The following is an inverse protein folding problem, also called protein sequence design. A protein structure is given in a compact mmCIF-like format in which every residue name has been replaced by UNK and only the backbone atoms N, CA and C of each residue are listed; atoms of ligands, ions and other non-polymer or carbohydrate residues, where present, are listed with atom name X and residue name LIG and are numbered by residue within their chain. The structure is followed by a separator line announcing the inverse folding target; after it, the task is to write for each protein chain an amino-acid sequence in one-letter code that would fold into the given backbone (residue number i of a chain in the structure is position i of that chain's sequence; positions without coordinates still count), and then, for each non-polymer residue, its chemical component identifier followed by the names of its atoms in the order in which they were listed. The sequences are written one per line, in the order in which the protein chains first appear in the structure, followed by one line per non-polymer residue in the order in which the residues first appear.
data_IF_925347821971
#
_entry.id   IF_925347821971
#
_cell.length_a   1.000
_cell.length_b   1.000
_cell.length_c   1.000
_cell.angle_alpha   90.00
_cell.angle_beta   90.00
_cell.angle_gamma   90.00
#
_symmetry.space_group_name_H-M   'P 1'
#
loop_
_entity.id
_entity.type
_entity.pdbx_description
1 polymer ?
#
# COMPACT_ATOMS: atom_id res chain seq x y z
N UNK A 1 5.95 23.26 -16.41
CA UNK A 1 5.37 21.85 -16.89
C UNK A 1 4.85 21.11 -14.75
N UNK A 2 3.95 20.72 -15.31
CA UNK A 2 3.23 20.38 -13.50
C UNK A 2 2.63 19.02 -14.08
N UNK A 3 3.92 18.15 -14.42
CA UNK A 3 3.70 16.75 -14.12
C UNK A 3 2.45 16.26 -13.03
N UNK A 4 1.16 15.70 -13.44
CA UNK A 4 0.59 15.35 -12.20
C UNK A 4 1.15 14.06 -11.77
N UNK A 5 1.42 13.62 -10.66
CA UNK A 5 1.86 12.56 -10.10
C UNK A 5 0.74 11.01 -11.00
N UNK A 6 1.34 10.51 -11.31
CA UNK A 6 0.69 8.84 -11.28
C UNK A 6 -0.11 8.51 -9.88
N UNK A 7 -1.26 9.12 -9.68
CA UNK A 7 -2.14 8.49 -8.20
C UNK A 7 -1.80 6.87 -8.88
N UNK A 8 -1.67 6.12 -7.68
CA UNK A 8 -1.15 4.96 -7.21
C UNK A 8 -2.73 4.44 -7.55
N UNK A 9 -2.98 3.68 -8.62
CA UNK A 9 -4.14 2.60 -8.91
C UNK A 9 -4.30 2.23 -7.11
N UNK A 10 -5.60 2.73 -5.94
CA UNK A 10 -5.89 2.53 -4.85
C UNK A 10 -5.90 1.03 -5.03
N UNK A 11 -5.21 0.60 -3.94
CA UNK A 11 -5.34 -1.38 -3.97
C UNK A 11 -5.71 -1.86 -2.85
N UNK A 12 -6.92 -2.42 -2.55
CA UNK A 12 -7.53 -2.73 -1.30
C UNK A 12 -7.49 -4.22 -1.45
N UNK A 13 -7.29 -5.04 -0.51
CA UNK A 13 -7.07 -6.88 -0.80
C UNK A 13 -8.08 -6.63 0.42
N UNK A 14 -9.25 -7.94 -0.51
CA UNK A 14 -10.41 -8.06 0.25
C UNK A 14 -10.43 -9.30 0.44
N UNK A 15 -10.71 -9.72 1.65
CA UNK A 15 -10.83 -12.05 2.23
C UNK A 15 -12.33 -11.83 1.72
N UNK A 16 -11.67 -12.65 0.42
CA UNK A 16 -13.20 -13.43 -0.09
C UNK A 16 -13.83 -14.52 0.85
N UNK A 17 -15.16 -14.91 0.56
CA UNK A 17 -16.11 -15.76 0.68
C UNK A 17 -16.23 -16.89 -0.01
N UNK A 18 -15.96 -17.60 0.19
CA UNK A 18 -15.91 -18.79 -1.13
C UNK A 18 -17.37 -19.60 -1.03
N UNK A 19 -18.13 -19.27 -0.44
CA UNK A 19 -19.67 -19.36 -0.54
C UNK A 19 -20.60 -18.63 -1.41
N UNK A 20 -19.77 -17.27 -2.07
CA UNK A 20 -20.21 -16.61 -2.74
C UNK A 20 -20.12 -16.06 -4.35
N UNK A 21 -21.03 -16.46 -4.93
CA UNK A 21 -20.39 -16.85 -6.33
C UNK A 21 -20.11 -14.84 -6.70
N UNK A 22 -20.55 -13.99 -6.03
CA UNK A 22 -20.50 -12.76 -6.86
C UNK A 22 -19.75 -12.49 -5.41
N UNK A 23 -18.29 -12.57 -5.33
CA UNK A 23 -17.60 -11.95 -4.41
C UNK A 23 -16.70 -10.60 -4.85
N UNK A 24 -17.60 -10.09 -6.27
CA UNK A 24 -16.89 -9.18 -6.09
C UNK A 24 -17.73 -7.76 -5.55
N UNK A 25 -18.96 -8.41 -5.46
CA UNK A 25 -19.94 -7.77 -4.68
C UNK A 25 -19.36 -7.41 -3.03
N UNK A 26 -18.98 -6.16 -2.70
CA UNK A 26 -18.58 -6.21 -1.22
C UNK A 26 -19.65 -6.36 -0.77
N UNK A 27 -19.37 -6.94 0.81
CA UNK A 27 -20.21 -7.33 2.08
C UNK A 27 -21.57 -6.05 2.21
N UNK A 28 -22.88 -6.34 1.66
CA UNK A 28 -23.48 -5.78 2.10
C UNK A 28 -24.02 -5.60 3.37
N UNK A 29 -24.48 -5.10 3.78
CA UNK A 29 -24.15 -5.32 5.50
C UNK A 29 -25.76 -6.02 5.18
N UNK A 30 -25.34 -7.23 6.05
CA UNK A 30 -26.40 -8.39 6.25
C UNK A 30 -27.12 -7.91 7.27
N UNK A 31 -28.51 -7.29 6.93
CA UNK A 31 -29.48 -6.69 7.88
C UNK A 31 -30.28 -6.06 6.81
N UNK A 32 -31.72 -6.26 7.22
CA UNK A 32 -32.65 -5.86 6.65
C UNK A 32 -33.22 -4.53 6.18
N UNK A 33 -32.28 -3.27 7.48
CA UNK A 33 -32.26 -2.04 7.13
C UNK A 33 -30.84 -1.46 6.19
N UNK A 34 -31.60 -0.80 5.81
CA UNK A 34 -30.49 0.36 4.97
C UNK A 34 -29.38 1.02 5.19
N UNK A 35 -30.06 0.79 6.96
CA UNK A 35 -28.88 1.74 7.73
C UNK A 35 -28.30 0.74 8.84
N UNK A 36 -27.43 0.18 9.09
CA UNK A 36 -26.88 -0.68 9.82
C UNK A 36 -25.92 0.16 10.85
N UNK A 37 -25.93 0.83 11.65
CA UNK A 37 -25.16 2.20 12.13
C UNK A 37 -23.78 1.47 13.38
N UNK A 38 -23.96 -0.08 13.30
CA UNK A 38 -23.44 -0.56 13.75
C UNK A 38 -22.12 -1.75 13.90
N UNK A 39 -21.89 -1.99 12.14
CA UNK A 39 -20.66 -2.43 11.35
C UNK A 39 -19.67 -1.46 11.75
N UNK A 40 -19.38 -0.98 12.65
CA UNK A 40 -18.18 0.01 12.85
C UNK A 40 -17.46 -1.39 13.16
N UNK A 41 -16.21 -1.53 12.48
CA UNK A 41 -15.32 -2.35 12.66
C UNK A 41 -15.28 -2.72 14.41
N UNK A 42 -14.74 -3.99 14.64
CA UNK A 42 -14.62 -5.06 15.64
C UNK A 42 -13.08 -3.60 16.40
N UNK A 43 -13.52 -2.99 17.42
CA UNK A 43 -12.37 -2.11 17.80
C UNK A 43 -11.06 -3.20 18.08
N UNK A 44 -10.40 -2.97 17.33
CA UNK A 44 -9.09 -3.62 17.21
C UNK A 44 -8.59 -3.34 18.15
N UNK A 45 -8.30 -4.50 18.96
CA UNK A 45 -8.07 -4.46 20.38
C UNK A 45 -6.58 -3.49 20.83
N UNK A 46 -6.54 -2.44 21.65
CA UNK A 46 -5.61 -0.96 20.85
C UNK A 46 -4.62 -0.96 21.22
N UNK A 47 -4.09 -2.30 21.21
CA UNK A 47 -2.20 -2.13 20.89
C UNK A 47 -1.25 -3.45 20.04
N UNK A 48 -2.25 -3.99 19.37
CA UNK A 48 -1.38 -4.48 18.09
C UNK A 48 -1.31 -4.04 16.46
N UNK A 49 -0.23 -3.54 16.33
CA UNK A 49 -0.61 -3.16 14.87
C UNK A 49 -0.01 -4.75 14.28
N UNK A 50 -1.48 -5.06 13.75
CA UNK A 50 -1.06 -6.60 12.09
C UNK A 50 -0.33 -5.50 10.95
N UNK A 51 0.44 -6.09 10.28
CA UNK A 51 1.39 -5.81 9.72
C UNK A 51 1.37 -6.92 8.10
N UNK A 52 0.69 -6.96 7.07
CA UNK A 52 0.70 -7.71 6.10
C UNK A 52 1.99 -7.69 4.70
N UNK A 53 2.28 -8.85 5.03
CA UNK A 53 3.33 -9.06 3.99
C UNK A 53 3.28 -10.58 3.03
N UNK A 54 3.80 -10.52 1.88
CA UNK A 54 3.57 -11.73 0.66
C UNK A 54 4.55 -12.20 0.62
N UNK A 55 4.60 -13.47 0.45
CA UNK A 55 5.85 -14.69 -0.23
C UNK A 55 6.60 -13.82 -1.24
N UNK A 56 7.95 -13.83 -1.55
CA UNK A 56 8.19 -13.26 -2.47
C UNK A 56 8.51 -11.75 -3.06
N UNK A 57 8.26 -11.10 -2.01
CA UNK A 57 7.77 -9.69 -2.47
C UNK A 57 9.28 -9.08 -1.41
N UNK A 58 9.82 -8.09 -1.95
CA UNK A 58 11.24 -7.62 -1.17
C UNK A 58 9.94 -6.82 -0.39
N UNK A 59 10.11 -6.32 1.04
CA UNK A 59 9.92 -6.01 2.02
C UNK A 59 11.22 -4.99 2.96
N UNK A 60 10.83 -3.59 2.92
CA UNK A 60 11.71 -2.75 3.63
C UNK A 60 11.32 -2.24 5.37
N UNK A 61 12.45 -2.03 6.20
CA UNK A 61 12.59 -1.98 7.49
C UNK A 61 13.10 -0.63 7.77
N UNK A 62 12.64 0.24 8.05
CA UNK A 62 13.68 1.89 8.53
C UNK A 62 14.21 1.11 9.57
N UNK A 63 15.72 0.84 10.34
CA UNK A 63 16.36 1.05 11.25
C UNK A 63 17.08 2.57 11.53
N UNK A 64 17.15 3.41 12.57
CA UNK A 64 18.20 4.29 13.06
C UNK A 64 19.24 3.57 13.69
N UNK A 65 20.26 3.75 13.26
CA UNK A 65 21.80 3.91 13.71
C UNK A 65 22.41 4.47 14.26
N UNK A 66 22.84 4.40 15.04
CA UNK A 66 23.51 5.63 15.96
C UNK A 66 25.24 4.90 16.66
N UNK A 67 25.98 5.98 15.75
CA UNK A 67 27.41 5.98 16.54
C UNK A 67 27.95 6.78 18.15
N UNK A 68 27.89 5.88 18.63
CA UNK A 68 28.34 7.07 20.06
C UNK A 68 29.70 7.02 19.97
N UNK A 69 30.90 6.28 18.91
CA UNK A 69 32.12 6.31 19.07
C UNK A 69 32.89 7.96 18.59
N UNK A 70 33.82 8.26 19.25
CA UNK A 70 34.57 9.45 18.75
C UNK A 70 35.04 9.46 17.34
N UNK A 71 34.98 8.20 16.56
CA UNK A 71 35.70 7.55 15.31
C UNK A 71 34.62 7.39 14.45
N UNK A 72 34.95 7.40 13.16
CA UNK A 72 34.21 6.87 12.02
C UNK A 72 33.94 5.46 11.96
N UNK A 73 32.90 4.83 12.52
CA UNK A 73 32.53 3.09 12.44
C UNK A 73 31.91 2.54 11.28
N UNK A 74 32.67 1.96 10.78
CA UNK A 74 32.41 1.10 9.68
C UNK A 74 31.66 0.23 9.64
N UNK A 75 30.46 -0.80 9.49
CA UNK A 75 29.65 -1.88 9.74
C UNK A 75 30.06 -2.31 8.60
N UNK A 76 30.41 -3.75 8.48
CA UNK A 76 30.84 -4.30 7.13
C UNK A 76 29.63 -5.19 6.73
N UNK A 77 28.80 -5.39 7.52
CA UNK A 77 27.83 -5.87 7.10
C UNK A 77 26.43 -5.83 8.02
N UNK A 78 25.07 -5.36 8.20
CA UNK A 78 23.88 -5.19 8.62
C UNK A 78 22.81 -5.75 7.65
N UNK A 79 21.86 -6.76 8.65
CA UNK A 79 20.93 -7.12 7.92
C UNK A 79 19.65 -7.28 8.83
N UNK A 80 18.21 -7.73 8.69
CA UNK A 80 17.27 -7.87 9.82
C UNK A 80 17.34 -9.83 10.33
N UNK A 81 17.25 -9.55 11.82
CA UNK A 81 17.10 -11.08 12.56
C UNK A 81 16.09 -11.39 12.17
N UNK A 82 16.40 -12.84 11.56
CA UNK A 82 14.68 -13.54 11.90
C UNK A 82 15.31 -15.42 11.85
N UNK A 83 14.49 -15.97 13.06
CA UNK A 83 15.02 -16.88 13.51
C UNK A 83 14.29 -18.07 12.84
N UNK A 84 12.74 -17.85 12.03
CA UNK A 84 12.25 -18.92 11.69
C UNK A 84 12.60 -19.64 10.44
N UNK A 85 13.61 -18.78 9.67
CA UNK A 85 14.38 -19.59 8.35
C UNK A 85 13.38 -19.19 7.53
N UNK A 86 12.21 -18.57 7.75
CA UNK A 86 11.15 -17.92 6.37
C UNK A 86 11.37 -16.82 5.98
N UNK A 87 12.50 -15.88 6.22
CA UNK A 87 12.95 -14.76 5.67
C UNK A 87 14.60 -14.78 4.97
N UNK A 88 14.18 -14.13 4.00
CA UNK A 88 16.21 -14.26 3.24
C UNK A 88 15.99 -12.61 3.32
N UNK A 89 17.04 -12.35 3.90
CA UNK A 89 17.50 -10.50 4.33
C UNK A 89 18.87 -10.30 3.62
N UNK A 90 18.51 -8.95 3.40
CA UNK A 90 19.62 -8.78 2.54
C UNK A 90 20.93 -7.63 2.99
N UNK A 91 22.31 -8.21 3.03
CA UNK A 91 22.89 -7.79 3.76
C UNK A 91 23.40 -5.81 3.37
N UNK A 92 23.14 -5.09 4.48
CA UNK A 92 23.87 -3.93 3.78
C UNK A 92 25.05 -3.27 4.30
N UNK A 93 25.87 -2.57 3.99
CA UNK A 93 27.09 -2.22 4.69
C UNK A 93 27.39 -0.61 4.68
N UNK A 94 27.50 0.36 6.24
CA UNK A 94 27.28 1.62 6.11
C UNK A 94 28.64 2.12 7.14
N UNK A 95 29.02 2.93 6.99
CA UNK A 95 29.90 3.84 7.70
C UNK A 95 28.90 5.09 8.40
N UNK A 96 29.39 5.07 9.37
CA UNK A 96 28.67 5.92 10.76
C UNK A 96 30.16 7.37 10.66
N UNK A 97 29.77 8.65 10.67
CA UNK A 97 30.35 9.76 11.22
C UNK A 97 30.23 9.26 12.66
N UNK A 98 31.65 9.98 13.27
CA UNK A 98 31.93 9.94 14.59
C UNK A 98 30.33 10.96 15.71
N UNK A 99 30.10 10.35 16.67
CA UNK A 99 28.63 10.98 17.39
C UNK A 99 27.63 11.56 16.14
N UNK A 100 27.11 10.50 15.86
CA UNK A 100 26.40 11.12 14.87
C UNK A 100 25.13 9.89 14.55
N UNK A 101 23.72 9.99 14.03
CA UNK A 101 23.21 9.06 13.70
C UNK A 101 22.75 9.08 12.18
N UNK A 102 22.11 7.55 11.37
CA UNK A 102 21.81 7.62 10.77
C UNK A 102 20.45 7.01 10.59
N UNK A 103 19.80 7.18 9.83
CA UNK A 103 18.19 5.75 9.12
C UNK A 103 19.06 5.27 8.17
N UNK A 104 18.67 3.83 7.79
CA UNK A 104 18.93 3.19 6.76
C UNK A 104 18.06 2.52 6.78
N UNK A 105 17.82 2.03 5.53
CA UNK A 105 16.66 0.76 4.93
C UNK A 105 16.87 -0.41 4.79
N UNK A 106 16.85 -1.03 5.35
CA UNK A 106 16.87 -2.95 5.40
C UNK A 106 16.10 -3.68 5.02
N UNK A 107 16.74 -4.03 4.13
CA UNK A 107 15.60 -5.16 2.96
C UNK A 107 15.61 -6.56 2.98
N UNK A 108 14.08 -7.53 2.18
CA UNK A 108 14.83 -8.87 2.65
C UNK A 108 13.44 -9.26 1.80
N UNK A 109 13.23 -10.63 1.54
CA UNK A 109 11.82 -11.33 1.07
C UNK A 109 11.67 -12.67 1.96
N UNK A 110 10.14 -12.42 2.24
CA UNK A 110 9.63 -13.47 3.17
C UNK A 110 9.60 -14.69 2.25
N UNK A 111 9.99 -15.77 2.45
CA UNK A 111 9.81 -17.05 1.56
C UNK A 111 8.68 -18.23 2.04
N UNK A 112 8.08 -17.92 2.89
CA UNK A 112 6.82 -19.04 3.30
C UNK A 112 5.66 -18.14 3.77
N UNK A 113 4.53 -18.65 4.00
CA UNK A 113 3.46 -18.30 4.44
C UNK A 113 2.99 -18.26 5.98
N UNK A 114 2.68 -17.30 6.98
CA UNK A 114 2.51 -17.67 8.17
C UNK A 114 3.05 -16.24 8.97
N UNK A 115 2.90 -16.70 10.34
CA UNK A 115 2.92 -15.48 11.15
C UNK A 115 4.70 -15.29 11.34
N UNK A 116 5.17 -14.17 10.34
CA UNK A 116 6.75 -13.97 10.96
C UNK A 116 7.09 -13.17 12.20
N UNK A 117 8.26 -13.04 12.80
CA UNK A 117 8.55 -12.25 13.91
C UNK A 117 9.83 -11.46 13.44
N UNK A 118 10.56 -10.25 13.54
CA UNK A 118 11.62 -9.49 13.34
C UNK A 118 12.12 -8.86 14.96
N UNK A 119 12.54 -9.66 15.16
CA UNK A 119 13.30 -8.98 16.65
C UNK A 119 14.41 -8.27 16.50
N UNK A 120 15.30 -7.94 15.35
CA UNK A 120 16.23 -7.12 15.77
C UNK A 120 16.90 -6.95 14.31
N UNK A 121 17.85 -7.05 14.48
CA UNK A 121 19.22 -6.84 13.43
C UNK A 121 20.59 -7.29 13.55
N UNK A 122 20.94 -8.07 12.58
CA UNK A 122 22.85 -8.69 12.84
C UNK A 122 23.63 -7.41 12.52
N UNK A 123 24.46 -7.33 13.49
CA UNK A 123 25.38 -6.28 12.60
C UNK A 123 27.14 -7.10 12.93
N UNK A 124 27.60 -7.10 11.52
CA UNK A 124 28.64 -7.50 11.41
C UNK A 124 29.65 -5.99 11.61
N UNK A 125 30.71 -5.84 12.30
CA UNK A 125 31.42 -4.66 12.60
C UNK A 125 32.65 -5.30 13.47
N UNK A 126 33.75 -4.19 13.37
CA UNK A 126 34.94 -4.81 13.85
C UNK A 126 35.67 -6.54 14.29
N UNK A 127 35.03 -7.33 12.80
CA UNK A 127 34.78 -8.64 12.72
C UNK A 127 34.06 -9.66 14.33
N UNK A 128 33.03 -8.82 14.66
CA UNK A 128 32.16 -9.08 15.87
C UNK A 128 30.85 -9.41 14.76
N UNK A 129 30.14 -10.21 15.20
CA UNK A 129 28.35 -10.51 14.74
C UNK A 129 28.41 -10.45 16.26
N UNK A 130 26.89 -9.44 16.37
CA UNK A 130 26.40 -9.04 16.90
C UNK A 130 25.02 -8.89 16.28
N UNK A 131 24.04 -9.94 17.58
CA UNK A 131 22.50 -9.77 17.37
C UNK A 131 21.95 -8.54 18.28
N UNK A 132 20.96 -7.63 17.83
CA UNK A 132 20.73 -6.70 18.37
C UNK A 132 19.24 -6.25 18.45
N UNK A 133 18.50 -6.78 19.63
CA UNK A 133 17.30 -6.81 19.60
C UNK A 133 16.41 -5.54 19.96
N UNK A 134 15.41 -4.78 18.94
CA UNK A 134 14.51 -3.83 19.43
C UNK A 134 14.16 -3.53 20.77
N UNK A 135 13.70 -4.65 21.33
CA UNK A 135 12.98 -4.77 22.64
C UNK A 135 14.37 -4.74 23.49
N UNK A 136 15.49 -4.75 24.02
CA UNK A 136 16.91 -4.25 24.59
C UNK A 136 16.87 -2.51 24.34
N UNK A 137 16.62 -2.18 23.21
CA UNK A 137 16.91 -1.06 22.82
C UNK A 137 15.90 -0.20 23.58
N UNK A 138 14.36 -0.99 23.22
CA UNK A 138 12.99 -0.09 24.49
C UNK A 138 13.87 -0.14 25.63
N UNK A 139 14.13 -1.04 26.04
CA UNK A 139 13.76 -0.96 27.80
C UNK A 139 14.95 -0.03 27.88
N UNK A 140 16.46 -0.05 27.21
CA UNK A 140 17.49 0.98 27.55
C UNK A 140 16.81 2.60 27.71
N UNK A 141 15.94 2.60 26.88
CA UNK A 141 15.46 3.94 26.19
C UNK A 141 14.67 4.30 27.58
N UNK A 142 13.82 3.32 28.28
CA UNK A 142 13.41 3.25 29.52
C UNK A 142 13.43 3.72 30.49
N UNK A 143 14.57 2.86 30.56
CA UNK A 143 15.42 3.16 31.96
C UNK A 143 16.31 4.53 31.67
N UNK A 144 16.78 4.81 30.70
CA UNK A 144 16.82 6.53 30.76
C UNK A 144 16.51 7.30 30.58
N UNK A 145 14.78 7.40 30.83
CA UNK A 145 13.67 8.07 31.07
C UNK A 145 13.28 8.38 32.38
N UNK A 146 13.68 7.01 33.38
CA UNK A 146 13.27 7.03 34.73
C UNK A 146 14.58 7.18 35.51
N UNK A 147 15.67 7.91 35.00
CA UNK A 147 17.03 7.60 35.32
C UNK A 147 18.27 6.47 36.07
N UNK A 148 17.51 5.45 35.32
CA UNK A 148 18.26 4.13 35.85
C UNK A 148 19.14 3.39 35.54
N UNK A 149 19.42 3.99 33.76
CA UNK A 149 20.42 3.68 33.18
C UNK A 149 21.12 5.20 32.69
N UNK A 150 22.28 5.60 32.50
CA UNK A 150 23.13 6.04 31.74
C UNK A 150 22.78 6.12 30.53
N UNK A 151 21.92 6.93 29.40
CA UNK A 151 21.74 6.82 27.73
C UNK A 151 22.84 8.08 27.36
N UNK A 152 23.66 7.74 26.14
CA UNK A 152 24.24 8.90 25.90
C UNK A 152 23.59 10.39 25.07
N UNK A 153 23.89 11.42 25.71
CA UNK A 153 23.61 12.51 25.34
C UNK A 153 23.19 12.64 23.49
N UNK A 154 24.00 12.13 22.91
CA UNK A 154 23.50 11.82 21.24
C UNK A 154 22.34 11.07 20.79
N UNK A 155 22.19 10.14 21.63
CA UNK A 155 20.87 9.45 21.79
C UNK A 155 19.24 10.28 21.63
N UNK A 156 19.60 11.81 21.81
CA UNK A 156 18.49 12.22 22.14
C UNK A 156 18.38 13.26 20.94
N UNK A 157 18.69 13.38 19.70
CA UNK A 157 17.96 14.05 18.30
C UNK A 157 16.40 14.17 18.62
N UNK A 158 15.73 14.63 19.16
CA UNK A 158 14.59 15.36 18.92
C UNK A 158 13.23 14.72 18.94
N UNK A 159 13.31 13.39 19.92
CA UNK A 159 12.10 13.01 19.83
C UNK A 159 10.95 12.93 21.24
N UNK A 160 10.32 14.26 21.97
CA UNK A 160 9.77 14.19 23.02
C UNK A 160 8.52 13.24 23.17
N UNK A 161 8.19 12.48 21.98
CA UNK A 161 6.83 11.29 22.66
C UNK A 161 7.62 10.10 22.09
N UNK A 162 8.43 9.10 23.10
CA UNK A 162 8.59 7.70 22.81
C UNK A 162 7.24 6.91 22.46
N UNK A 163 6.78 7.05 21.57
CA UNK A 163 5.79 5.96 21.44
C UNK A 163 6.73 4.72 21.62
N UNK A 164 5.75 3.67 22.74
CA UNK A 164 6.00 2.30 22.83
C UNK A 164 6.03 1.76 21.34
N UNK A 165 7.50 1.28 21.03
CA UNK A 165 7.64 0.53 19.39
C UNK A 165 7.01 -0.60 19.75
N UNK A 166 5.71 -0.89 19.74
CA UNK A 166 4.58 -2.07 19.44
C UNK A 166 5.53 -2.75 18.33
N UNK A 167 6.17 -3.99 18.73
CA UNK A 167 6.94 -5.08 17.30
C UNK A 167 5.39 -5.66 16.99
N UNK A 168 4.98 -4.77 15.42
CA UNK A 168 4.06 -5.05 14.42
C UNK A 168 3.91 -6.76 14.57
N UNK A 169 2.31 -7.51 14.61
CA UNK A 169 2.75 -9.01 14.24
C UNK A 169 2.39 -8.83 13.14
N UNK A 170 3.63 -9.72 12.29
CA UNK A 170 3.43 -9.62 10.93
C UNK A 170 3.25 -10.95 10.39
N UNK A 171 1.72 -10.84 9.49
CA UNK A 171 1.30 -12.25 9.01
C UNK A 171 1.87 -12.24 7.95
N UNK A 172 2.24 -13.14 7.27
CA UNK A 172 2.58 -13.29 5.58
C UNK A 172 1.86 -14.06 4.68
N UNK A 173 1.48 -13.61 3.99
CA UNK A 173 0.32 -14.29 2.51
C UNK A 173 0.99 -14.68 1.69
N UNK A 174 0.33 -15.76 1.19
CA UNK A 174 0.87 -16.24 -0.15
C UNK A 174 1.18 -15.29 -1.39
N UNK A 175 1.47 -15.72 -2.48
CA UNK A 175 1.88 -14.84 -3.76
C UNK A 175 0.61 -14.14 -3.96
N UNK A 176 0.21 -12.81 -4.46
CA UNK A 176 -0.65 -12.43 -4.42
C UNK A 176 -1.18 -12.24 -5.98
N UNK A 177 -1.98 -12.07 -7.29
CA UNK A 177 -1.87 -11.84 -8.39
C UNK A 177 -1.81 -10.17 -7.91
N UNK A 178 -1.50 -9.45 -9.49
CA UNK A 178 -1.27 -8.60 -9.24
C UNK A 178 -1.78 -8.11 -11.16
N UNK A 179 -2.36 -7.05 -11.45
CA UNK A 179 -3.32 -6.88 -12.70
C UNK A 179 -2.71 -5.29 -12.71
N UNK A 180 -2.41 -4.86 -13.91
CA UNK A 180 -2.41 -3.77 -14.40
C UNK A 180 -2.97 -2.94 -15.27
N UNK A 181 -3.33 -2.08 -15.29
CA UNK A 181 -4.19 -1.38 -16.29
C UNK A 181 -3.75 -0.24 -17.20
N UNK A 182 -3.87 0.24 -18.69
CA UNK A 182 -3.39 1.25 -19.34
C UNK A 182 -4.22 1.82 -20.47
N UNK A 183 -4.48 2.35 -20.69
CA UNK A 183 -4.85 2.62 -22.03
C UNK A 183 -4.08 2.60 -23.09
N UNK A 184 -4.71 2.10 -24.23
CA UNK A 184 -3.91 1.74 -25.52
C UNK A 184 -4.12 3.08 -26.62
N UNK A 185 -2.91 3.54 -27.24
CA UNK A 185 -3.19 4.67 -28.25
C UNK A 185 -3.24 5.94 -28.26
N UNK A 186 -2.80 6.31 -26.94
CA UNK A 186 -2.69 8.05 -26.60
C UNK A 186 -2.54 8.33 -25.30
N UNK A 187 -1.74 9.69 -25.19
CA UNK A 187 -1.53 10.14 -23.79
C UNK A 187 -2.65 9.68 -23.07
N UNK A 188 -1.93 9.77 -21.48
CA UNK A 188 -3.24 9.44 -20.23
C UNK A 188 -4.14 10.59 -19.80
N UNK A 189 -4.47 11.04 -21.39
CA UNK A 189 -5.55 11.76 -21.11
C UNK A 189 -6.03 12.68 -22.57
N UNK A 190 -7.79 12.16 -22.81
CA UNK A 190 -7.68 12.09 -24.34
C UNK A 190 -9.01 13.46 -23.66
N UNK A 191 -9.45 14.52 -24.68
CA UNK A 191 -10.00 15.61 -24.58
C UNK A 191 -11.22 14.60 -25.67
N UNK A 192 -12.25 14.71 -25.37
CA UNK A 192 -13.80 14.77 -25.65
C UNK A 192 -14.84 15.61 -25.97
N UNK A 193 -15.55 16.11 -26.63
CA UNK A 193 -16.31 17.39 -27.39
C UNK A 193 -17.50 16.75 -26.71
N UNK A 194 -18.81 17.60 -26.51
CA UNK A 194 -20.30 16.91 -25.80
C UNK A 194 -20.74 16.27 -27.05
N UNK A 195 -21.36 14.87 -26.51
CA UNK A 195 -21.93 14.11 -27.49
C UNK A 195 -21.08 13.47 -28.46
N UNK A 196 -19.58 13.68 -28.41
CA UNK A 196 -18.58 12.61 -29.06
C UNK A 196 -17.87 10.96 -28.84
N UNK A 197 -18.60 10.19 -29.26
CA UNK A 197 -18.48 8.84 -28.92
C UNK A 197 -17.18 8.47 -29.10
N UNK A 198 -16.24 7.98 -28.13
CA UNK A 198 -14.77 7.09 -28.99
C UNK A 198 -14.82 6.11 -28.36
N UNK A 199 -14.03 5.28 -29.21
CA UNK A 199 -13.73 4.11 -28.61
C UNK A 199 -12.25 3.68 -28.05
N UNK A 200 -11.85 3.25 -26.88
CA UNK A 200 -10.86 3.26 -26.24
C UNK A 200 -10.66 1.81 -26.29
N UNK A 201 -9.01 1.59 -26.28
CA UNK A 201 -8.37 0.08 -26.02
C UNK A 201 -7.56 0.22 -24.29
N UNK A 202 -8.69 -0.79 -23.80
CA UNK A 202 -7.89 -1.02 -22.21
C UNK A 202 -7.20 -2.19 -22.30
N UNK A 203 -5.91 -1.92 -22.24
CA UNK A 203 -5.00 -2.68 -22.15
C UNK A 203 -5.24 -3.45 -20.37
N UNK A 204 -4.89 -4.99 -20.48
CA UNK A 204 -4.99 -5.35 -19.07
C UNK A 204 -3.45 -6.14 -18.76
N UNK A 205 -2.85 -6.39 -18.24
CA UNK A 205 -1.71 -7.02 -17.73
C UNK A 205 -1.20 -7.84 -16.94
N UNK A 206 -0.91 -8.81 -16.77
CA UNK A 206 -0.73 -9.97 -15.32
C UNK A 206 0.68 -9.54 -15.11
N UNK A 207 0.83 -8.68 -14.07
CA UNK A 207 2.43 -7.97 -13.96
C UNK A 207 2.56 -8.67 -12.39
N UNK A 208 2.33 -9.37 -11.87
CA UNK A 208 2.77 -10.34 -10.95
C UNK A 208 3.02 -11.79 -11.41
N UNK A 209 3.55 -12.80 -10.68
CA UNK A 209 4.07 -13.82 -10.12
C UNK A 209 2.92 -14.70 -10.22
N UNK A 210 1.57 -14.81 -9.83
CA UNK A 210 0.51 -15.67 -10.06
C UNK A 210 -0.24 -15.49 -11.06
N UNK A 211 -1.41 -16.22 -11.84
CA UNK A 211 -1.98 -16.40 -12.71
C UNK A 211 -3.42 -15.92 -12.00
N UNK A 212 -3.97 -15.26 -13.05
CA UNK A 212 -5.38 -14.22 -12.80
C UNK A 212 -5.90 -14.93 -13.05
N UNK A 213 -6.91 -15.92 -12.38
CA UNK A 213 -7.74 -16.73 -12.22
C UNK A 213 -9.25 -15.99 -12.84
N UNK A 214 -9.60 -15.25 -12.00
CA UNK A 214 -10.79 -14.37 -12.32
C UNK A 214 -10.76 -12.93 -12.25
N UNK A 215 -11.03 -12.32 -13.46
CA UNK A 215 -11.44 -10.98 -13.05
C UNK A 215 -13.00 -10.15 -13.09
N UNK A 216 -13.48 -9.49 -13.00
CA UNK A 216 -14.32 -8.56 -13.29
C UNK A 216 -14.35 -7.11 -12.94
N UNK A 217 -14.85 -6.16 -14.61
CA UNK A 217 -14.81 -5.15 -14.25
C UNK A 217 -16.13 -4.72 -14.04
N UNK A 218 -16.22 -3.34 -13.19
CA UNK A 218 -16.99 -2.38 -12.55
C UNK A 218 -16.98 -1.42 -12.87
N UNK A 219 -17.53 -0.38 -13.51
CA UNK A 219 -17.45 0.83 -13.06
C UNK A 219 -18.41 1.56 -11.82
N UNK A 220 -17.47 2.69 -11.36
CA UNK A 220 -18.25 3.93 -10.33
C UNK A 220 -17.99 4.98 -10.93
N UNK A 221 -18.83 6.07 -10.09
CA UNK A 221 -18.94 7.71 -10.31
C UNK A 221 -20.01 8.39 -10.77
N UNK A 222 -19.81 9.53 -10.62
CA UNK A 222 -21.24 9.97 -11.02
C UNK A 222 -21.79 10.26 -12.66
N UNK A 223 -20.71 9.92 -13.38
CA UNK A 223 -21.27 9.53 -14.91
C UNK A 223 -21.02 8.13 -15.66
N UNK A 224 -21.38 6.88 -14.68
CA UNK A 224 -21.23 5.85 -15.15
C UNK A 224 -22.01 5.66 -16.50
N UNK A 225 -22.83 6.25 -16.48
CA UNK A 225 -24.15 6.10 -17.55
C UNK A 225 -23.47 6.62 -19.20
N UNK A 226 -22.16 7.01 -19.08
CA UNK A 226 -21.42 7.70 -19.89
C UNK A 226 -20.47 6.63 -20.80
N UNK A 227 -20.69 5.41 -20.14
CA UNK A 227 -19.75 4.09 -20.89
C UNK A 227 -21.22 3.49 -21.34
N UNK A 228 -21.01 3.32 -22.94
CA UNK A 228 -21.97 2.34 -23.93
C UNK A 228 -21.62 1.18 -24.00
N UNK A 229 -20.76 0.83 -23.75
CA UNK A 229 -20.22 -0.73 -24.12
C UNK A 229 -19.00 -1.14 -23.69
N UNK A 230 -18.91 -2.04 -22.92
CA UNK A 230 -17.63 -2.45 -22.16
C UNK A 230 -16.89 -4.24 -23.04
N UNK A 231 -16.31 -4.99 -23.37
CA UNK A 231 -16.20 -6.29 -24.01
C UNK A 231 -15.72 -7.31 -23.09
N UNK A 232 -16.59 -7.19 -22.18
CA UNK A 232 -16.20 -7.77 -21.01
C UNK A 232 -15.62 -9.42 -21.30
N UNK A 233 -16.57 -9.73 -22.13
CA UNK A 233 -16.51 -11.50 -22.89
C UNK A 233 -15.07 -11.68 -23.50
N UNK A 234 -14.01 -10.54 -23.52
CA UNK A 234 -12.75 -10.96 -24.30
C UNK A 234 -11.88 -10.65 -22.94
N UNK A 235 -12.58 -10.23 -21.88
CA UNK A 235 -11.51 -10.88 -20.52
C UNK A 235 -11.84 -11.79 -19.96
N UNK A 236 -12.66 -12.51 -19.98
CA UNK A 236 -13.69 -13.85 -19.34
C UNK A 236 -12.92 -14.98 -20.47
N UNK A 237 -12.64 -14.56 -21.73
CA UNK A 237 -12.52 -15.52 -22.86
C UNK A 237 -10.90 -15.66 -22.38
N UNK A 238 -10.12 -14.91 -22.27
CA UNK A 238 -8.39 -14.29 -21.97
C UNK A 238 -7.99 -15.17 -20.42
N UNK A 239 -8.90 -15.51 -19.75
CA UNK A 239 -8.89 -16.31 -17.95
C UNK A 239 -8.55 -17.48 -18.26
N UNK A 240 -7.34 -18.16 -17.50
CA UNK A 240 -6.94 -17.58 -17.02
C UNK A 240 -5.30 -16.99 -17.47
N UNK A 241 -5.56 -15.59 -16.80
CA UNK A 241 -4.09 -14.68 -16.98
C UNK A 241 -2.78 -15.00 -16.63
N UNK A 242 -1.95 -15.81 -17.28
CA UNK A 242 -0.49 -15.82 -16.87
C UNK A 242 0.26 -15.01 -16.81
N UNK A 243 1.29 -14.94 -15.35
CA UNK A 243 2.06 -14.11 -15.61
C UNK A 243 2.71 -13.80 -16.78
N UNK A 244 3.23 -12.16 -16.99
CA UNK A 244 3.35 -11.48 -18.04
C UNK A 244 2.38 -11.18 -19.73
N UNK A 245 1.36 -12.27 -19.19
CA UNK A 245 0.31 -12.30 -20.63
C UNK A 245 -1.13 -10.54 -20.42
N UNK A 246 -1.50 -10.39 -21.19
CA UNK A 246 -1.68 -9.15 -21.68
C UNK A 246 -3.20 -9.13 -22.82
N UNK A 247 -4.12 -8.68 -22.28
CA UNK A 247 -4.92 -8.57 -23.15
C UNK A 247 -5.85 -7.36 -23.02
N UNK A 248 -6.67 -6.67 -24.41
CA UNK A 248 -6.78 -5.41 -24.53
C UNK A 248 -8.37 -5.80 -24.60
N UNK A 249 -9.24 -4.91 -23.97
CA UNK A 249 -10.57 -4.97 -24.27
C UNK A 249 -11.12 -3.05 -24.58
N UNK A 250 -11.62 -3.74 -25.87
CA UNK A 250 -12.62 -2.40 -26.58
C UNK A 250 -13.31 -2.02 -25.41
N UNK A 251 -13.78 -0.58 -25.21
CA UNK A 251 -14.57 -0.02 -24.16
C UNK A 251 -14.92 1.68 -25.18
N UNK A 252 -16.47 1.47 -25.36
CA UNK A 252 -16.94 2.86 -25.79
C UNK A 252 -17.21 3.85 -24.77
N UNK A 253 -17.48 4.94 -24.96
CA UNK A 253 -16.78 6.04 -24.06
C UNK A 253 -18.08 6.79 -24.72
N UNK A 254 -18.87 7.57 -24.40
CA UNK A 254 -19.43 9.00 -24.74
C UNK A 254 -19.39 9.98 -23.89
N UNK A 255 -19.07 11.13 -24.48
CA UNK A 255 -18.96 12.43 -24.19
C UNK A 255 -20.04 12.81 -23.26
N UNK A 256 -20.59 13.17 -21.68
CA UNK A 256 -21.29 14.01 -20.85
C UNK A 256 -21.85 15.28 -20.98
N UNK A 257 -22.78 15.27 -21.30
CA UNK A 257 -23.37 17.19 -21.25
C UNK A 257 -23.07 17.40 -19.75
N UNK A 258 -22.13 18.23 -20.01
CA UNK A 258 -22.43 19.24 -18.69
C UNK A 258 -23.80 19.82 -18.53
N UNK A 259 -24.86 19.10 -17.92
CA UNK A 259 -26.15 20.02 -17.34
C UNK A 259 -26.04 21.34 -16.17
N UNK A 260 -26.51 22.29 -17.06
CA UNK A 260 -26.51 23.46 -16.66
C UNK A 260 -26.93 24.09 -14.85
N UNK A 261 -27.32 22.78 -14.40
CA UNK A 261 -28.52 22.33 -13.29
C UNK A 261 -26.83 22.48 -12.07
N UNK A 262 -26.10 21.94 -12.31
CA UNK A 262 -24.80 21.76 -11.69
C UNK A 262 -23.81 22.73 -11.23
N UNK A 263 -24.55 24.51 -12.12
CA UNK A 263 -23.09 25.38 -11.64
C UNK A 263 -24.40 26.02 -10.41
N UNK A 264 -25.58 25.60 -10.40
CA UNK A 264 -26.55 26.48 -9.03
C UNK A 264 -26.10 26.03 -7.79
N UNK A 265 -25.19 24.92 -7.55
CA UNK A 265 -24.46 24.56 -6.10
C UNK A 265 -23.27 25.69 -5.97
N UNK A 266 -22.46 26.18 -6.75
CA UNK A 266 -21.34 26.75 -6.62
C UNK A 266 -21.56 28.49 -6.46
N UNK A 267 -22.87 29.29 -6.98
CA UNK A 267 -23.08 30.24 -6.73
C UNK A 267 -23.22 30.69 -5.31
N UNK A 268 -24.42 30.06 -4.43
CA UNK A 268 -24.59 30.01 -3.27
C UNK A 268 -23.98 29.84 -1.99
N UNK A 269 -22.52 29.27 -1.90
CA UNK A 269 -21.56 29.49 -0.60
C UNK A 269 -20.58 30.44 -0.69
N UNK A 270 -21.06 31.84 -0.98
CA UNK A 270 -21.04 32.87 -0.11
C UNK A 270 -20.98 33.34 0.78
N UNK A 271 -20.60 32.49 2.07
CA UNK A 271 -20.95 33.11 3.40
C UNK A 271 -19.96 32.34 4.36
N UNK A 272 -18.89 32.76 5.04
CA UNK A 272 -18.32 31.85 6.19
C UNK A 272 -16.69 31.22 6.00
N UNK A 273 -15.76 31.45 5.95
CA UNK A 273 -14.46 30.99 6.07
C UNK A 273 -14.41 29.77 6.72
N UNK A 274 -14.15 28.65 6.42
CA UNK A 274 -12.90 27.58 6.85
C UNK A 274 -12.48 26.90 5.60
N UNK A 275 -10.76 26.94 5.57
CA UNK A 275 -10.25 26.26 4.50
C UNK A 275 -10.49 24.84 4.93
N UNK A 276 -11.59 24.41 3.76
CA UNK A 276 -12.28 22.88 3.84
C UNK A 276 -11.43 22.56 2.67
N UNK A 277 -10.47 21.15 2.80
CA UNK A 277 -10.40 20.24 1.59
C UNK A 277 -10.97 20.19 0.75
N UNK A 278 -10.92 20.36 -0.48
CA UNK A 278 -11.83 20.19 -1.73
C UNK A 278 -11.19 18.92 -2.02
N UNK A 279 -12.16 18.29 -1.82
CA UNK A 279 -12.36 16.79 -2.11
C UNK A 279 -12.95 16.88 -3.47
N UNK A 280 -11.92 17.10 -4.70
CA UNK A 280 -11.50 16.74 -5.84
C UNK A 280 -12.00 15.46 -6.38
N UNK A 281 -13.28 14.76 -6.11
CA UNK A 281 -13.70 13.51 -6.22
C UNK A 281 -14.62 14.01 -7.66
N UNK A 282 -13.98 13.78 -8.76
CA UNK A 282 -13.88 14.51 -10.37
C UNK A 282 -15.57 13.52 -10.34
N UNK A 283 -16.14 14.40 -11.69
CA UNK A 283 -17.00 13.60 -11.95
C UNK A 283 -16.76 12.80 -13.60
N UNK A 284 -15.75 11.81 -13.18
CA UNK A 284 -15.21 11.40 -13.89
C UNK A 284 -15.64 10.22 -13.85
N UNK A 285 -16.13 9.27 -15.05
CA UNK A 285 -16.28 7.49 -14.32
C UNK A 285 -14.97 7.23 -13.66
N UNK A 286 -14.91 6.19 -13.09
CA UNK A 286 -14.06 5.76 -12.29
C UNK A 286 -13.89 3.75 -12.47
N UNK A 287 -12.96 3.38 -13.25
CA UNK A 287 -13.02 1.79 -13.93
C UNK A 287 -12.53 1.21 -12.47
N UNK A 288 -13.32 0.29 -12.14
CA UNK A 288 -12.90 -0.80 -10.55
C UNK A 288 -12.49 -2.17 -11.25
N UNK A 289 -11.69 -2.95 -11.09
CA UNK A 289 -11.39 -4.58 -11.46
C UNK A 289 -11.21 -4.48 -10.68
N UNK A 290 -11.89 -5.75 -10.33
CA UNK A 290 -12.03 -7.19 -9.25
C UNK A 290 -10.86 -8.53 -9.55
N UNK A 291 -10.17 -8.53 -8.80
CA UNK A 291 -9.20 -9.96 -9.43
C UNK A 291 -9.10 -11.18 -8.25
N UNK A 292 -8.63 -11.67 -9.24
CA UNK A 292 -8.14 -13.15 -8.16
C UNK A 292 -6.81 -14.00 -8.79
#
# INVERSE_FOLDING_TARGET
LHSFPLHPSQMDIVKRNPAKEEWWMGSAPTGPFIYTPFSKGEPSDGNKQELTWIVGEPVQVLVELANPCAFDLTVDSIYLSVHSGNFNAFPTSVCLAPNSAKTISLSGVPTSVGPLTVPGCIVHCFGVITEHLFKDVENLLLGATQGLVLSDPFRSCGSSKFRKILTPNISVLPPLPLLGSHVVGGGDAAMLYEGEIRDVSINIANAGTVPVEEAHISFSGRNQDSILSVAREILKSALPLKPGAEVTIPVTIKAWQLSLLDSDNVINRNTSGSSGRISKEGSSPLLIIHYA
#
